data_IF_273831857407
#
_entry.id   IF_273831857407
#
_cell.length_a   1.000
_cell.length_b   1.000
_cell.length_c   1.000
_cell.angle_alpha   90.00
_cell.angle_beta   90.00
_cell.angle_gamma   90.00
#
_symmetry.space_group_name_H-M   'P 1'
#
loop_
_entity.id
_entity.type
_entity.pdbx_description
1 polymer ?
#
# COMPACT_ATOMS: atom_id res chain seq x y z
N UNK A 1 9.87 19.86 22.20
CA UNK A 1 9.65 18.83 22.10
C UNK A 1 9.73 17.93 21.06
N UNK A 2 10.09 17.19 20.75
CA UNK A 2 10.33 16.64 19.14
C UNK A 2 9.05 15.63 19.12
N UNK A 3 8.41 16.27 17.65
CA UNK A 3 7.49 15.29 17.24
C UNK A 3 7.81 14.36 16.89
N UNK A 4 8.44 13.65 17.14
CA UNK A 4 8.76 12.49 16.21
C UNK A 4 8.82 10.89 17.21
N UNK A 5 8.48 9.60 16.51
CA UNK A 5 8.30 8.35 17.38
C UNK A 5 9.28 7.65 16.11
N UNK A 6 9.86 7.05 16.61
CA UNK A 6 10.73 5.94 15.89
C UNK A 6 10.45 4.72 16.83
N UNK A 7 10.36 3.59 16.06
CA UNK A 7 10.26 2.10 16.57
C UNK A 7 11.00 1.03 15.96
N UNK A 8 11.92 0.80 17.01
CA UNK A 8 12.48 -0.34 15.81
C UNK A 8 12.95 -1.82 16.54
N UNK A 9 13.05 -3.09 16.05
CA UNK A 9 12.49 -3.86 16.33
C UNK A 9 13.63 -5.19 15.58
N UNK A 10 14.64 -4.82 15.91
CA UNK A 10 15.84 -5.67 15.59
C UNK A 10 16.79 -4.88 14.62
N UNK A 11 16.93 -5.53 13.46
CA UNK A 11 17.79 -4.30 12.49
C UNK A 11 16.80 -4.24 11.09
N UNK A 12 15.37 -5.25 11.15
CA UNK A 12 14.89 -5.27 9.93
C UNK A 12 13.41 -4.56 9.85
N UNK A 13 12.88 -4.12 11.19
CA UNK A 13 11.60 -3.57 11.35
C UNK A 13 11.81 -2.07 11.76
N UNK A 14 11.55 -0.94 10.83
CA UNK A 14 11.61 0.45 11.65
C UNK A 14 10.28 0.98 11.34
N UNK A 15 9.73 1.32 12.10
CA UNK A 15 8.44 2.60 12.27
C UNK A 15 8.66 3.54 12.31
N UNK A 16 8.46 4.82 11.78
CA UNK A 16 9.16 6.11 11.97
C UNK A 16 7.55 7.16 11.69
N UNK A 17 7.31 7.91 12.73
CA UNK A 17 6.34 8.88 12.61
C UNK A 17 6.55 10.19 12.92
N UNK A 18 6.80 10.79 12.26
CA UNK A 18 7.60 12.43 12.09
C UNK A 18 6.10 13.48 11.91
N UNK A 19 5.72 13.89 13.29
CA UNK A 19 4.82 14.70 13.71
C UNK A 19 4.64 16.11 12.70
N UNK A 20 5.88 16.41 12.68
CA UNK A 20 6.45 18.18 11.66
C UNK A 20 6.46 18.43 10.33
N UNK A 21 6.05 17.12 9.53
CA UNK A 21 5.82 16.82 8.42
C UNK A 21 4.88 15.86 8.05
N UNK A 22 4.21 15.16 9.21
CA UNK A 22 3.04 14.31 8.85
C UNK A 22 3.44 12.95 8.11
N UNK A 23 4.86 13.16 8.47
CA UNK A 23 5.05 11.53 7.79
C UNK A 23 5.25 10.22 8.53
N UNK A 24 4.51 9.11 7.86
CA UNK A 24 4.78 7.68 8.38
C UNK A 24 4.99 6.87 7.75
N UNK A 25 6.37 6.44 7.58
CA UNK A 25 7.06 4.97 6.93
C UNK A 25 7.18 3.78 7.97
N UNK A 26 6.91 3.04 7.26
CA UNK A 26 7.08 1.30 7.61
C UNK A 26 7.97 0.63 6.74
N UNK A 27 8.91 0.77 7.24
CA UNK A 27 10.15 -0.80 6.48
C UNK A 27 10.60 -1.89 7.54
N UNK A 28 10.03 -2.48 6.90
CA UNK A 28 10.53 -3.87 7.29
C UNK A 28 10.35 -5.42 6.09
N UNK A 29 11.02 -6.52 6.40
CA UNK A 29 11.90 -7.21 5.39
C UNK A 29 10.36 -8.20 4.54
N UNK A 30 9.61 -7.83 5.30
CA UNK A 30 8.03 -8.48 5.05
C UNK A 30 6.77 -8.00 6.02
N UNK A 31 5.86 -8.30 5.33
CA UNK A 31 4.65 -7.18 6.15
C UNK A 31 3.42 -8.04 5.47
N UNK A 32 3.07 -8.76 6.43
CA UNK A 32 1.50 -9.75 6.47
C UNK A 32 0.71 -8.30 7.47
N UNK A 33 -0.52 -8.30 6.56
CA UNK A 33 -1.84 -7.67 6.95
C UNK A 33 -2.62 -8.54 6.74
N UNK A 34 -3.41 -8.82 7.77
CA UNK A 34 -4.88 -10.08 7.86
C UNK A 34 -5.79 -8.96 8.40
N UNK A 35 -6.98 -8.52 7.95
CA UNK A 35 -8.06 -8.39 8.41
C UNK A 35 -9.17 -9.01 8.66
N UNK A 36 -10.04 -9.48 9.59
CA UNK A 36 -10.82 -10.11 9.49
C UNK A 36 -12.11 -9.88 9.14
N UNK A 37 -12.58 -8.69 9.14
CA UNK A 37 -13.49 -7.41 8.54
C UNK A 37 -13.02 -6.55 7.09
N UNK A 38 -13.70 -5.96 7.56
CA UNK A 38 -13.62 -5.03 6.19
C UNK A 38 -12.28 -3.82 6.47
N UNK A 39 -11.58 -3.89 5.13
CA UNK A 39 -10.27 -3.14 4.99
C UNK A 39 -10.41 -1.79 3.63
N UNK A 40 -9.77 -1.29 4.51
CA UNK A 40 -10.08 0.12 3.54
C UNK A 40 -8.85 0.90 3.34
N UNK A 41 -8.23 1.20 2.50
CA UNK A 41 -7.08 2.13 2.11
C UNK A 41 -7.70 3.56 1.20
N UNK A 42 -7.56 4.65 1.68
CA UNK A 42 -8.06 6.02 0.91
C UNK A 42 -7.15 7.01 0.68
N UNK A 43 -6.56 7.57 -0.31
CA UNK A 43 -5.91 8.85 -0.44
C UNK A 43 -6.35 9.77 -1.47
N UNK A 44 -6.42 10.98 -0.73
CA UNK A 44 -7.14 11.79 -1.24
C UNK A 44 -5.79 13.03 -2.93
N UNK A 45 -4.90 12.09 -2.48
CA UNK A 45 -3.77 12.64 -3.59
C UNK A 45 -3.51 11.19 -4.30
N UNK A 46 -2.61 10.95 -4.44
CA UNK A 46 -1.98 9.38 -5.43
C UNK A 46 -1.93 8.75 -4.28
N UNK A 47 -2.01 7.45 -5.08
CA UNK A 47 -1.98 5.69 -4.02
C UNK A 47 -0.92 5.33 -4.86
N UNK A 48 0.32 4.32 -5.09
CA UNK A 48 0.86 3.93 -5.64
C UNK A 48 0.93 2.93 -5.16
N UNK A 49 0.99 1.47 -5.74
CA UNK A 49 1.11 0.08 -5.44
C UNK A 49 2.66 -0.69 -6.41
N UNK A 50 3.39 -0.61 -5.73
CA UNK A 50 4.62 -1.04 -6.75
C UNK A 50 5.13 -2.57 -6.28
N UNK A 51 5.82 -3.39 -7.52
CA UNK A 51 6.02 -4.22 -6.95
C UNK A 51 6.74 -5.58 -8.03
N UNK A 52 7.43 -6.30 -7.75
CA UNK A 52 8.33 -6.76 -8.81
C UNK A 52 6.82 -7.85 -9.31
N UNK A 53 6.14 -8.23 -8.45
CA UNK A 53 4.98 -9.07 -8.81
C UNK A 53 3.78 -8.75 -8.17
N UNK A 54 2.47 -8.32 -8.88
CA UNK A 54 1.39 -7.81 -8.00
C UNK A 54 0.64 -8.12 -8.19
N UNK A 55 -0.34 -8.66 -7.32
CA UNK A 55 -1.56 -10.27 -7.37
C UNK A 55 -2.49 -9.79 -6.79
N UNK A 56 -3.66 -9.50 -7.48
CA UNK A 56 -5.18 -8.98 -7.12
C UNK A 56 -5.88 -9.84 -7.24
N UNK A 57 -6.69 -10.66 -5.84
CA UNK A 57 -7.27 -11.60 -6.38
C UNK A 57 -8.81 -11.33 -5.34
N UNK A 58 -9.89 -12.43 -6.12
CA UNK A 58 -11.41 -11.43 -5.49
C UNK A 58 -12.44 -12.63 -5.89
N UNK A 59 -12.78 -13.56 -4.68
CA UNK A 59 -13.67 -14.10 -4.99
C UNK A 59 -14.93 -14.13 -5.23
N UNK A 60 -15.43 -12.78 -5.20
CA UNK A 60 -16.40 -12.43 -6.14
C UNK A 60 -16.50 -11.63 -7.16
N UNK A 61 -16.33 -10.13 -6.83
CA UNK A 61 -16.24 -9.77 -8.05
C UNK A 61 -15.03 -8.40 -7.46
N UNK A 62 -14.57 -8.06 -8.66
CA UNK A 62 -13.04 -6.77 -8.42
C UNK A 62 -13.70 -5.75 -9.26
N UNK A 63 -13.94 -4.87 -8.96
CA UNK A 63 -14.16 -3.33 -9.71
C UNK A 63 -12.94 -2.71 -9.82
N UNK A 64 -12.48 -2.00 -10.78
CA UNK A 64 -11.52 -1.34 -11.33
C UNK A 64 -12.46 0.23 -11.85
N UNK A 65 -12.27 1.14 -11.41
CA UNK A 65 -12.92 2.25 -11.74
C UNK A 65 -12.04 3.51 -11.78
N UNK A 66 -12.28 4.25 -12.75
CA UNK A 66 -12.04 5.48 -12.91
C UNK A 66 -12.80 6.48 -13.24
N UNK A 67 -12.94 7.73 -13.05
CA UNK A 67 -13.51 8.84 -13.68
C UNK A 67 -13.14 9.15 -14.90
N UNK A 68 -11.70 9.39 -15.28
CA UNK A 68 -11.33 10.27 -16.58
C UNK A 68 -10.74 8.75 -17.14
N UNK A 69 -10.00 7.98 -16.76
CA UNK A 69 -9.48 6.81 -17.81
C UNK A 69 -8.52 5.60 -17.17
N UNK A 70 -8.76 4.18 -17.30
CA UNK A 70 -7.79 3.12 -16.94
C UNK A 70 -7.19 2.60 -17.36
N UNK A 71 -6.06 2.82 -17.70
CA UNK A 71 -4.85 2.56 -18.68
C UNK A 71 -4.16 1.15 -17.91
N UNK A 72 -4.15 0.19 -19.23
CA UNK A 72 -3.57 -1.11 -19.09
C UNK A 72 -2.69 -1.16 -19.84
N UNK A 73 -1.13 -1.29 -19.14
CA UNK A 73 0.12 -1.82 -20.56
C UNK A 73 0.88 -2.71 -19.76
N UNK A 74 0.68 -3.37 -20.78
CA UNK A 74 1.94 -4.80 -20.68
C UNK A 74 2.39 -5.55 -21.88
N UNK A 75 3.20 -6.76 -21.62
CA UNK A 75 3.79 -7.48 -23.05
C UNK A 75 3.76 -8.87 -22.37
N UNK A 76 2.67 -9.67 -22.61
CA UNK A 76 1.39 -9.57 -23.17
C UNK A 76 0.32 -8.92 -22.16
N UNK A 77 -0.96 -8.50 -22.27
CA UNK A 77 -2.24 -8.82 -21.77
C UNK A 77 -3.04 -9.92 -22.23
N UNK A 78 -3.30 -10.31 -20.75
CA UNK A 78 -4.52 -11.78 -21.26
C UNK A 78 -5.44 -11.51 -20.65
N UNK A 79 -6.18 -11.24 -20.94
CA UNK A 79 -7.87 -11.52 -20.36
C UNK A 79 -9.05 -12.61 -20.91
N UNK A 80 -9.23 -12.88 -19.68
CA UNK A 80 -10.67 -14.21 -19.97
C UNK A 80 -9.59 -15.39 -19.39
#
# INVERSE_FOLDING_TARGET
AEKKLTIKVGDNITLTMNGNNGTTELETTKLNVKVNGNMKYTSTGGATLEGSTVSVKSTSSMNLESSAAVKISGTPISIG
#
